data_IF_454569760325
#
_entry.id   IF_454569760325
#
_cell.length_a   1.000
_cell.length_b   1.000
_cell.length_c   1.000
_cell.angle_alpha   90.00
_cell.angle_beta   90.00
_cell.angle_gamma   90.00
#
_symmetry.space_group_name_H-M   'P 1'
#
loop_
_entity.id
_entity.type
_entity.pdbx_description
1 polymer ?
#
# COMPACT_ATOMS: atom_id res chain seq x y z
N UNK A 1 -5.02 24.58 -9.33
CA UNK A 1 -4.57 23.73 -8.79
C UNK A 1 -5.46 22.45 -8.46
N UNK A 2 -5.23 21.56 -9.62
CA UNK A 2 -6.07 20.14 -9.43
C UNK A 2 -5.85 19.74 -8.56
N UNK A 3 -7.16 19.00 -8.21
CA UNK A 3 -7.38 18.35 -6.95
C UNK A 3 -6.74 16.50 -7.23
N UNK A 4 -5.55 16.35 -5.96
CA UNK A 4 -5.27 15.38 -6.38
C UNK A 4 -6.17 14.20 -5.79
N UNK A 5 -6.39 13.27 -6.47
CA UNK A 5 -7.32 12.34 -6.93
C UNK A 5 -6.52 11.15 -6.06
N UNK A 6 -7.21 10.79 -4.56
CA UNK A 6 -6.38 9.68 -3.88
C UNK A 6 -6.98 8.30 -4.49
N UNK A 7 -5.86 7.30 -4.70
CA UNK A 7 -5.66 5.76 -5.13
C UNK A 7 -6.41 5.35 -4.23
N UNK A 8 -7.26 4.19 -3.58
CA UNK A 8 -8.07 3.25 -3.32
C UNK A 8 -7.28 1.79 -3.54
N UNK A 9 -6.57 1.15 -2.77
CA UNK A 9 -6.01 -0.06 -2.93
C UNK A 9 -6.99 -1.05 -1.77
N UNK A 10 -7.53 -2.10 -2.76
CA UNK A 10 -8.72 -2.99 -1.48
C UNK A 10 -7.63 -4.26 -1.64
N UNK A 11 -7.55 -5.35 -0.08
CA UNK A 11 -6.32 -6.21 -0.11
C UNK A 11 -7.55 -7.43 0.67
N UNK A 12 -7.76 -8.19 0.39
CA UNK A 12 -8.19 -9.57 1.16
C UNK A 12 -7.35 -10.20 1.39
N UNK A 13 -7.48 -10.19 2.80
CA UNK A 13 -6.20 -11.33 3.92
C UNK A 13 -6.88 -12.35 4.09
N UNK A 14 -6.95 -13.41 3.26
CA UNK A 14 -7.41 -14.80 3.46
C UNK A 14 -6.62 -15.64 4.52
N UNK A 15 -5.16 -15.53 5.32
CA UNK A 15 -4.77 -16.07 6.31
C UNK A 15 -3.38 -14.98 7.30
N UNK A 16 -3.05 -15.49 8.04
CA UNK A 16 -1.92 -15.29 9.10
C UNK A 16 -0.91 -15.06 8.04
N UNK A 17 -0.80 -13.92 7.26
CA UNK A 17 0.19 -13.69 6.46
C UNK A 17 0.93 -12.67 6.84
N UNK A 18 1.71 -12.93 7.42
CA UNK A 18 3.02 -11.57 8.00
C UNK A 18 2.80 -10.46 7.09
N UNK A 19 2.53 -9.63 8.08
CA UNK A 19 2.84 -8.33 7.10
C UNK A 19 3.85 -7.28 6.39
N UNK A 20 5.02 -8.16 5.84
CA UNK A 20 5.58 -8.10 4.97
C UNK A 20 5.24 -9.18 3.72
N UNK A 21 4.74 -9.84 3.99
CA UNK A 21 3.56 -10.41 2.82
C UNK A 21 2.85 -9.37 1.53
N UNK A 22 1.72 -9.17 2.80
CA UNK A 22 1.12 -7.92 2.28
C UNK A 22 1.96 -6.55 1.65
N UNK A 23 2.84 -6.44 1.86
CA UNK A 23 3.37 -5.01 1.70
C UNK A 23 4.50 -5.73 0.98
N UNK A 24 5.22 -6.37 0.22
CA UNK A 24 5.17 -6.92 -0.93
C UNK A 24 4.78 -6.85 -1.86
N UNK A 25 3.34 -7.30 -1.57
CA UNK A 25 2.17 -7.16 -2.89
C UNK A 25 2.04 -5.87 -3.02
N UNK A 26 1.56 -4.96 -2.24
CA UNK A 26 1.30 -3.54 -2.03
C UNK A 26 2.14 -2.76 -2.66
N UNK A 27 3.52 -3.14 -2.57
CA UNK A 27 4.63 -2.31 -3.30
C UNK A 27 4.70 -2.93 -4.98
N UNK A 28 4.91 -4.07 -5.19
CA UNK A 28 4.43 -4.79 -6.84
C UNK A 28 3.24 -3.90 -7.20
N UNK A 29 2.12 -3.76 -6.62
CA UNK A 29 0.93 -3.13 -7.50
C UNK A 29 1.31 -1.58 -8.04
N UNK A 30 1.62 -0.80 -6.74
CA UNK A 30 2.09 0.40 -6.76
C UNK A 30 3.18 1.00 -7.79
N UNK A 31 4.17 0.05 -7.83
CA UNK A 31 5.44 0.46 -8.53
C UNK A 31 4.58 0.10 -10.12
N UNK A 32 4.12 -0.94 -10.54
CA UNK A 32 2.98 -1.34 -11.78
C UNK A 32 2.62 0.27 -12.20
N UNK A 33 1.83 0.92 -11.35
CA UNK A 33 1.15 1.90 -11.54
C UNK A 33 1.96 3.23 -11.72
N UNK A 34 2.86 3.45 -10.53
CA UNK A 34 3.89 4.45 -10.74
C UNK A 34 4.56 4.30 -12.18
N UNK A 35 5.33 3.68 -12.25
CA UNK A 35 5.91 3.06 -13.67
C UNK A 35 5.12 3.36 -14.57
N UNK A 36 3.64 3.14 -14.85
CA UNK A 36 3.40 3.29 -16.17
C UNK A 36 2.55 4.90 -16.27
N UNK A 37 2.55 5.72 -14.72
CA UNK A 37 2.17 7.38 -15.07
C UNK A 37 3.80 8.03 -15.12
N UNK A 38 4.76 7.52 -14.99
CA UNK A 38 6.45 7.85 -14.88
C UNK A 38 6.34 8.96 -13.60
N UNK A 39 5.98 8.14 -12.70
CA UNK A 39 6.05 8.87 -11.60
C UNK A 39 7.49 7.65 -10.54
N UNK A 40 8.12 8.45 -9.95
CA UNK A 40 8.64 7.80 -8.55
C UNK A 40 7.91 7.91 -7.19
N UNK A 41 8.43 6.93 -6.72
CA UNK A 41 7.78 7.11 -4.77
C UNK A 41 8.70 6.91 -4.53
N UNK A 42 9.73 7.32 -3.58
CA UNK A 42 11.03 7.26 -2.92
C UNK A 42 10.60 6.99 -1.47
N UNK A 43 9.09 7.19 -1.46
CA UNK A 43 9.29 7.07 0.48
C UNK A 43 7.91 5.83 0.22
N UNK A 44 7.54 4.63 -0.88
CA UNK A 44 7.01 4.05 -1.26
C UNK A 44 7.00 3.02 0.35
N UNK A 45 8.37 2.64 0.44
CA UNK A 45 8.11 1.38 1.63
C UNK A 45 8.24 1.87 3.13
N UNK A 46 8.35 3.09 3.31
CA UNK A 46 8.05 3.78 4.58
C UNK A 46 6.73 3.89 4.87
N UNK A 47 6.05 4.77 4.06
CA UNK A 47 4.24 4.27 3.51
C UNK A 47 3.65 3.00 3.85
N UNK A 48 4.22 2.23 3.32
CA UNK A 48 3.87 0.98 3.38
C UNK A 48 4.00 -0.01 4.68
N UNK A 49 4.92 0.44 5.26
CA UNK A 49 5.47 0.29 6.74
C UNK A 49 4.48 0.94 7.76
N UNK A 50 3.74 1.91 7.23
CA UNK A 50 2.70 2.83 8.45
C UNK A 50 1.55 2.41 7.99
N UNK A 51 1.15 2.00 7.13
CA UNK A 51 -0.06 1.78 6.83
C UNK A 51 -0.47 0.33 6.83
N UNK A 52 0.57 -0.93 6.46
CA UNK A 52 0.40 -2.29 6.90
C UNK A 52 1.39 -2.83 7.59
N UNK A 53 1.21 -2.37 9.00
CA UNK A 53 1.28 -2.84 10.38
C UNK A 53 -0.05 -3.39 11.40
N UNK A 54 0.22 -4.06 11.80
CA UNK A 54 -0.92 -4.88 13.10
C UNK A 54 -1.61 -3.53 13.38
N UNK A 55 -1.07 -2.69 13.72
CA UNK A 55 -1.80 -1.66 14.74
C UNK A 55 -2.87 -0.66 13.44
N UNK A 56 -3.09 -0.95 12.19
CA UNK A 56 -3.87 -0.44 11.48
C UNK A 56 -5.12 -1.25 11.17
N UNK A 57 -5.01 -2.72 11.76
CA UNK A 57 -5.93 -3.77 11.49
C UNK A 57 -6.30 -3.47 12.96
N UNK A 58 -6.53 -3.05 13.49
CA UNK A 58 -7.34 -3.07 15.24
C UNK A 58 -8.37 -2.06 15.45
N UNK A 59 -8.02 -1.05 14.25
CA UNK A 59 -9.00 0.02 14.54
C UNK A 59 -10.54 0.09 13.57
N UNK A 60 -10.39 -1.49 13.03
CA UNK A 60 -11.97 -1.40 12.09
C UNK A 60 -12.54 -3.14 13.35
N UNK A 61 -12.73 -2.95 14.88
CA UNK A 61 -13.21 -3.64 15.11
C UNK A 61 -14.79 -3.11 16.23
#
# INVERSE_FOLDING_TARGET
MGKKKPYKLNFICVEDRSDEIIRSLARTAIKKVLEKHGAVAYNLDEVLSKYISEEMRNEQN
#
